data_IF_459052187252
#
_entry.id   IF_459052187252
#
_cell.length_a   1.000
_cell.length_b   1.000
_cell.length_c   1.000
_cell.angle_alpha   90.00
_cell.angle_beta   90.00
_cell.angle_gamma   90.00
#
_symmetry.space_group_name_H-M   'P 1'
#
loop_
_entity.id
_entity.type
_entity.pdbx_description
1 polymer ?
#
# COMPACT_ATOMS: atom_id res chain seq x y z
N UNK A 1 -10.49 13.44 -5.26
CA UNK A 1 -9.29 13.52 -6.30
C UNK A 1 -9.73 12.92 -7.60
N UNK A 2 -9.66 12.89 -8.49
CA UNK A 2 -9.98 11.56 -9.59
C UNK A 2 -8.42 10.63 -8.92
N UNK A 3 -8.78 9.42 -9.34
CA UNK A 3 -7.57 8.23 -9.55
C UNK A 3 -6.81 8.95 -10.80
N UNK A 4 -5.77 9.24 -10.89
CA UNK A 4 -4.79 9.44 -12.17
C UNK A 4 -3.81 8.35 -12.15
N UNK A 5 -3.87 7.53 -13.54
CA UNK A 5 -2.94 7.11 -13.96
C UNK A 5 -1.83 8.31 -14.33
N UNK A 6 -1.20 7.84 -13.44
CA UNK A 6 -0.11 8.94 -13.03
C UNK A 6 0.86 9.12 -11.91
N UNK A 7 1.66 10.31 -11.83
CA UNK A 7 2.77 10.50 -11.14
C UNK A 7 2.19 11.25 -10.19
N UNK A 8 2.01 10.74 -8.63
CA UNK A 8 2.04 11.70 -7.17
C UNK A 8 3.47 11.27 -6.82
N UNK A 9 3.97 12.78 -7.07
CA UNK A 9 5.61 13.42 -6.20
C UNK A 9 5.29 13.95 -4.63
N UNK A 10 5.78 13.80 -4.04
CA UNK A 10 5.80 14.40 -3.03
C UNK A 10 7.39 14.84 -1.97
N UNK A 11 7.49 15.81 -1.79
CA UNK A 11 8.60 16.34 -0.83
C UNK A 11 8.22 17.24 0.30
N UNK A 12 8.92 17.24 1.21
CA UNK A 12 8.73 18.27 2.29
C UNK A 12 9.81 18.86 1.98
N UNK A 13 9.41 20.06 1.20
CA UNK A 13 9.92 21.55 1.70
C UNK A 13 10.64 22.40 2.35
N UNK A 14 9.78 22.18 3.50
CA UNK A 14 9.91 23.03 4.88
C UNK A 14 9.78 21.94 6.27
N UNK A 15 10.59 21.25 6.27
CA UNK A 15 11.41 19.81 7.51
C UNK A 15 12.62 20.75 7.63
N UNK A 16 13.15 21.46 8.51
CA UNK A 16 14.41 22.26 9.29
C UNK A 16 14.96 21.98 10.32
N UNK A 17 14.31 20.91 10.93
CA UNK A 17 14.20 20.69 12.46
C UNK A 17 15.64 19.87 12.54
N UNK A 18 16.78 20.21 12.82
CA UNK A 18 18.23 19.36 12.95
C UNK A 18 17.67 17.93 13.70
N UNK A 19 18.14 17.07 13.49
CA UNK A 19 17.42 15.26 13.14
C UNK A 19 16.13 14.98 12.84
N UNK A 20 14.77 15.90 11.93
CA UNK A 20 14.03 15.28 12.21
C UNK A 20 14.15 14.48 10.61
N UNK A 21 13.15 13.76 10.49
CA UNK A 21 13.00 12.88 8.93
C UNK A 21 12.34 13.62 8.23
N UNK A 22 12.96 13.62 6.83
CA UNK A 22 12.25 13.78 5.77
C UNK A 22 11.59 12.70 4.80
N UNK A 23 10.39 13.05 4.67
CA UNK A 23 9.73 11.92 3.08
C UNK A 23 10.12 12.40 1.84
N UNK A 24 10.52 11.44 0.94
CA UNK A 24 10.13 11.76 -0.15
C UNK A 24 9.63 10.70 -0.61
N UNK A 25 8.42 10.47 -1.55
CA UNK A 25 7.66 9.64 -2.41
C UNK A 25 7.07 9.71 -3.50
N UNK A 26 7.01 8.78 -4.32
CA UNK A 26 6.32 8.58 -5.29
C UNK A 26 5.46 7.65 -5.61
N UNK A 27 4.29 7.69 -6.39
CA UNK A 27 3.87 6.38 -7.08
C UNK A 27 3.00 6.64 -8.38
N UNK A 28 3.29 5.03 -9.33
CA UNK A 28 3.18 5.01 -10.36
C UNK A 28 1.77 4.05 -10.65
N UNK A 29 0.52 4.20 -11.27
CA UNK A 29 -0.16 2.89 -11.58
C UNK A 29 0.05 2.87 -13.26
N UNK A 30 -0.16 1.59 -13.90
CA UNK A 30 -0.24 1.49 -15.15
C UNK A 30 -0.85 0.31 -15.07
N UNK A 31 -2.09 0.30 -16.45
CA UNK A 31 -3.02 -0.95 -16.82
C UNK A 31 -2.50 -2.32 -17.30
N UNK A 32 -1.04 -2.09 -17.43
CA UNK A 32 -0.79 -3.35 -17.84
C UNK A 32 -0.97 -3.46 -19.55
N UNK A 33 -0.40 -4.59 -19.62
CA UNK A 33 -0.44 -5.00 -21.66
C UNK A 33 -1.59 -5.68 -21.75
N UNK A 34 -2.46 -6.36 -21.12
CA UNK A 34 -3.61 -7.67 -20.90
C UNK A 34 -4.94 -6.97 -20.63
N UNK A 35 -4.91 -5.88 -19.23
CA UNK A 35 -6.26 -6.07 -18.94
C UNK A 35 -6.21 -4.73 -19.37
N UNK A 36 -8.12 -4.53 -19.93
CA UNK A 36 -8.71 -2.95 -20.29
C UNK A 36 -8.87 -1.77 -19.58
N UNK A 37 -9.21 -2.12 -18.08
CA UNK A 37 -9.21 -0.85 -17.36
C UNK A 37 -8.32 -1.48 -16.20
N UNK A 38 -7.66 -0.21 -15.54
CA UNK A 38 -7.12 -0.76 -14.43
C UNK A 38 -8.00 -0.28 -13.28
N UNK A 39 -7.92 -0.99 -12.30
CA UNK A 39 -8.91 -1.60 -10.89
C UNK A 39 -7.60 -1.55 -10.06
N UNK A 40 -6.47 -0.94 -10.43
CA UNK A 40 -5.92 -0.95 -9.18
C UNK A 40 -5.87 0.85 -8.43
N UNK A 41 -6.04 1.22 -7.15
CA UNK A 41 -6.08 2.81 -7.09
C UNK A 41 -4.52 3.00 -5.84
N UNK A 42 -4.35 3.58 -5.50
CA UNK A 42 -3.13 4.47 -5.10
C UNK A 42 -3.53 5.88 -4.41
N UNK A 43 -3.36 6.07 -3.35
CA UNK A 43 -3.32 7.63 -2.69
C UNK A 43 -1.88 7.94 -1.81
N UNK A 44 -1.41 9.44 -2.36
CA UNK A 44 -0.71 9.54 -1.08
C UNK A 44 -1.09 11.11 -0.15
N UNK A 45 -1.05 10.62 0.97
CA UNK A 45 -1.01 12.17 1.53
C UNK A 45 0.01 12.02 2.25
N UNK A 46 0.69 13.13 1.98
CA UNK A 46 2.19 13.89 3.13
C UNK A 46 0.79 14.94 3.84
N UNK A 47 1.22 15.43 4.61
CA UNK A 47 0.78 16.17 5.55
C UNK A 47 1.90 16.89 6.21
N UNK A 48 2.30 17.83 5.36
CA UNK A 48 4.03 19.01 5.18
C UNK A 48 2.90 20.36 5.11
N UNK A 49 3.53 21.22 5.94
CA UNK A 49 3.16 22.65 5.58
C UNK A 49 3.19 23.64 6.93
N UNK A 50 2.87 24.58 6.41
CA UNK A 50 3.43 26.10 7.76
C UNK A 50 2.12 25.50 8.68
N UNK A 51 2.21 25.44 10.00
CA UNK A 51 1.66 25.24 10.92
C UNK A 51 1.31 23.68 11.33
N UNK A 52 2.82 22.86 10.25
CA UNK A 52 3.12 21.13 11.11
C UNK A 52 4.28 21.45 12.60
N UNK A 53 3.92 21.23 13.57
CA UNK A 53 4.64 21.37 14.60
C UNK A 53 6.16 20.60 14.01
N UNK A 54 7.24 20.78 14.66
CA UNK A 54 8.23 20.19 14.48
C UNK A 54 8.72 18.76 15.24
N UNK A 55 8.21 17.65 13.72
CA UNK A 55 7.99 16.38 14.58
C UNK A 55 6.39 15.73 13.92
N UNK A 56 5.75 16.37 13.44
CA UNK A 56 4.38 16.15 13.05
C UNK A 56 4.25 15.83 11.47
N UNK A 57 5.26 15.51 11.05
CA UNK A 57 5.46 15.17 9.29
C UNK A 57 4.68 13.87 9.43
N UNK A 58 3.74 13.61 8.58
CA UNK A 58 3.05 12.75 8.26
C UNK A 58 3.20 12.11 6.92
N UNK A 59 3.49 11.14 6.53
CA UNK A 59 2.88 9.93 4.90
C UNK A 59 1.79 9.27 5.16
N UNK A 60 0.95 9.57 4.73
CA UNK A 60 0.16 8.74 5.02
C UNK A 60 -0.21 7.75 3.09
N UNK A 61 0.61 6.83 2.91
CA UNK A 61 0.15 6.05 1.94
C UNK A 61 -0.64 4.84 1.19
N UNK A 62 -1.73 4.41 0.25
CA UNK A 62 -2.31 3.68 0.14
C UNK A 62 -2.22 3.17 -0.82
N UNK A 63 -2.21 1.87 -1.20
CA UNK A 63 -2.43 0.88 -2.27
C UNK A 63 -3.96 -0.41 -2.30
N UNK A 64 -4.45 -0.31 -3.41
CA UNK A 64 -5.63 -1.02 -3.75
C UNK A 64 -5.50 -1.97 -4.42
N UNK A 65 -5.73 -3.05 -4.77
CA UNK A 65 -5.88 -3.22 -6.22
C UNK A 65 -7.16 -3.98 -6.19
N UNK A 66 -8.54 -3.66 -6.90
CA UNK A 66 -9.56 -3.90 -6.63
C UNK A 66 -9.81 -5.22 -7.80
N UNK A 67 -10.74 -6.22 -6.83
CA UNK A 67 -11.14 -7.25 -7.32
C UNK A 67 -12.92 -7.05 -7.71
N UNK A 68 -13.24 -7.25 -8.89
CA UNK A 68 -14.89 -7.70 -9.57
C UNK A 68 -15.01 -8.11 -11.01
N UNK A 69 -15.95 -8.24 -11.15
CA UNK A 69 -16.61 -8.32 -12.32
C UNK A 69 -17.07 -6.94 -13.09
N UNK A 70 -16.35 -6.40 -14.54
CA UNK A 70 -17.18 -4.88 -14.85
C UNK A 70 -16.12 -4.07 -13.84
N UNK A 71 -16.34 -2.94 -13.82
CA UNK A 71 -15.31 -2.04 -13.17
C UNK A 71 -16.00 -1.78 -12.00
N UNK A 72 -16.42 -2.82 -11.06
CA UNK A 72 -16.70 -2.82 -10.13
C UNK A 72 -15.22 -2.97 -9.00
N UNK A 73 -14.49 -3.38 -9.47
CA UNK A 73 -13.01 -3.60 -8.78
C UNK A 73 -12.41 -2.35 -8.90
N UNK A 74 -12.63 -1.10 -9.73
CA UNK A 74 -12.40 -0.42 -9.31
C UNK A 74 -12.93 0.97 -8.93
N UNK A 75 -14.28 0.55 -8.73
CA UNK A 75 -14.87 1.85 -7.39
C UNK A 75 -14.52 1.20 -6.32
N UNK A 76 -14.38 -0.18 -6.03
CA UNK A 76 -13.95 -0.30 -4.86
C UNK A 76 -12.45 -0.47 -4.14
N UNK A 77 -11.34 -0.17 -5.35
CA UNK A 77 -10.43 0.25 -4.75
C UNK A 77 -9.84 1.29 -4.75
N UNK A 78 -10.43 2.37 -5.34
CA UNK A 78 -11.28 3.58 -5.26
C UNK A 78 -11.40 4.28 -3.94
N UNK A 79 -12.71 3.62 -3.55
CA UNK A 79 -13.13 3.76 -2.67
C UNK A 79 -12.82 3.42 -1.42
N UNK A 80 -12.18 2.17 -1.28
CA UNK A 80 -10.68 2.22 0.09
C UNK A 80 -10.11 3.32 -0.27
N UNK A 81 -9.12 3.63 -1.21
CA UNK A 81 -8.15 4.78 -0.52
C UNK A 81 -8.64 6.05 -0.24
N UNK A 82 -10.08 6.44 -1.23
CA UNK A 82 -10.20 8.08 -0.31
C UNK A 82 -10.76 7.31 0.81
N UNK A 83 -11.99 6.82 1.25
CA UNK A 83 -12.50 6.79 2.51
C UNK A 83 -11.10 6.44 3.77
N UNK A 84 -9.96 5.73 3.57
CA UNK A 84 -8.66 5.16 4.08
C UNK A 84 -8.60 6.74 4.69
N UNK A 85 -7.95 7.74 3.63
CA UNK A 85 -7.66 9.22 3.91
C UNK A 85 -8.71 9.71 4.56
N UNK A 86 -9.86 9.99 3.77
CA UNK A 86 -10.50 10.84 4.68
C UNK A 86 -10.81 10.45 6.15
N UNK A 87 -11.01 9.09 6.68
CA UNK A 87 -11.39 8.93 7.78
C UNK A 87 -10.15 9.18 8.78
N UNK A 88 -8.96 9.12 8.13
CA UNK A 88 -7.03 9.44 8.33
C UNK A 88 -7.64 11.24 9.40
N UNK A 89 -7.89 11.80 8.45
CA UNK A 89 -7.99 13.48 8.60
C UNK A 89 -9.25 13.91 9.37
N UNK A 90 -10.37 13.09 9.24
CA UNK A 90 -11.44 13.31 10.40
C UNK A 90 -11.08 13.26 11.88
N UNK A 91 -10.14 12.65 12.55
CA UNK A 91 -9.91 13.08 13.85
C UNK A 91 -8.28 13.10 13.89
N UNK A 92 -7.94 14.48 14.35
CA UNK A 92 -6.35 14.69 14.91
C UNK A 92 -5.84 13.98 15.96
N UNK A 93 -4.81 13.22 16.23
CA UNK A 93 -3.99 13.02 16.86
C UNK A 93 -2.95 13.81 17.49
N UNK A 94 -3.20 13.82 18.60
CA UNK A 94 -2.08 14.77 19.42
C UNK A 94 -0.58 14.32 18.83
N UNK A 95 0.10 15.38 18.77
CA UNK A 95 1.70 14.94 18.40
C UNK A 95 2.66 14.19 19.51
N UNK A 96 1.93 13.96 20.64
CA UNK A 96 2.57 12.95 21.38
C UNK A 96 1.25 11.55 21.98
N UNK A 97 0.54 11.14 20.94
CA UNK A 97 -0.66 10.25 21.30
C UNK A 97 0.73 9.17 20.93
N UNK A 98 0.24 7.67 21.88
CA UNK A 98 0.66 6.67 21.78
C UNK A 98 1.00 6.10 21.00
N UNK A 99 2.02 5.01 20.70
CA UNK A 99 1.97 4.31 19.68
C UNK A 99 0.73 3.34 19.06
N UNK A 100 0.02 2.93 20.09
CA UNK A 100 -0.56 2.19 19.76
C UNK A 100 -2.22 2.56 19.23
N UNK A 101 -2.30 3.83 19.82
CA UNK A 101 -3.59 4.35 19.28
C UNK A 101 -3.51 5.07 17.79
N UNK A 102 -2.40 5.47 17.68
CA UNK A 102 -1.92 5.42 15.73
C UNK A 102 -2.26 4.59 15.36
N UNK A 103 -1.61 3.33 15.56
CA UNK A 103 -1.96 1.71 14.86
C UNK A 103 -3.32 1.52 14.97
N UNK A 104 -4.22 1.92 16.41
CA UNK A 104 -5.83 1.11 15.88
C UNK A 104 -6.36 2.24 15.38
N UNK A 105 -6.02 3.85 15.05
CA UNK A 105 -6.53 4.62 14.23
C UNK A 105 -6.54 4.21 12.66
N UNK A 106 -5.45 3.81 12.29
CA UNK A 106 -5.16 3.32 11.07
C UNK A 106 -6.18 2.17 10.60
N UNK A 107 -6.15 1.11 11.91
CA UNK A 107 -7.22 -0.05 11.58
C UNK A 107 -8.57 0.45 11.60
N UNK A 108 -9.11 1.79 12.42
CA UNK A 108 -10.32 1.97 12.54
C UNK A 108 -10.35 3.11 10.91
N UNK A 109 -9.76 3.49 10.39
CA UNK A 109 -9.61 4.03 9.03
C UNK A 109 -9.85 2.60 7.75
N UNK A 110 -9.26 1.76 7.82
CA UNK A 110 -9.86 0.44 7.28
C UNK A 110 -11.11 0.12 7.12
N UNK A 111 -11.21 -0.10 8.69
CA UNK A 111 -12.25 -0.85 9.04
C UNK A 111 -13.77 -0.31 8.27
N UNK A 112 -13.56 0.91 8.50
CA UNK A 112 -14.41 2.19 7.85
C UNK A 112 -14.63 2.11 6.43
N UNK A 113 -12.97 1.66 5.41
CA UNK A 113 -13.41 1.64 4.43
C UNK A 113 -13.98 0.17 4.04
N UNK A 114 -14.14 -0.96 4.35
CA UNK A 114 -14.75 -1.96 4.61
C UNK A 114 -16.12 -1.52 4.48
N UNK A 115 -16.31 -0.91 5.48
CA UNK A 115 -18.10 -0.85 5.79
C UNK A 115 -18.36 0.03 4.63
N UNK A 116 -17.98 0.92 4.06
CA UNK A 116 -18.33 1.39 3.20
C UNK A 116 -18.72 0.71 1.69
N UNK A 117 -17.31 0.41 1.46
CA UNK A 117 -17.30 -0.62 0.39
C UNK A 117 -18.78 -1.71 0.57
N UNK A 118 -18.79 -2.61 1.52
CA UNK A 118 -19.56 -3.34 1.64
C UNK A 118 -21.44 -2.88 1.24
N UNK A 119 -21.49 -1.16 1.91
CA UNK A 119 -22.60 -1.22 1.90
C UNK A 119 -23.11 -0.76 0.37
N UNK A 120 -22.10 -0.27 -0.45
CA UNK A 120 -22.22 -0.14 -1.88
C UNK A 120 -22.16 -1.29 -2.67
N UNK A 121 -21.74 -2.42 -2.46
CA UNK A 121 -21.81 -4.27 -3.06
C UNK A 121 -22.95 -4.29 -2.85
N UNK A 122 -23.84 -3.74 -1.54
CA UNK A 122 -25.42 -4.78 -1.65
C UNK A 122 -26.73 -3.61 -1.93
N UNK A 123 -26.15 -2.08 -2.48
CA UNK A 123 -27.42 -1.43 -2.75
C UNK A 123 -27.03 -1.20 -4.27
N UNK A 124 -26.21 -1.32 -5.21
CA UNK A 124 -26.64 -1.37 -6.70
C UNK A 124 -26.49 -2.88 -7.01
N UNK A 125 -27.04 -3.19 -8.27
CA UNK A 125 -27.30 -3.58 -9.30
C UNK A 125 -25.73 -3.51 -9.99
N UNK A 126 -24.89 -4.69 -10.06
CA UNK A 126 -23.72 -4.54 -11.25
C UNK A 126 -22.50 -4.60 -10.43
N UNK A 127 -22.62 -4.09 -8.82
CA UNK A 127 -21.33 -3.89 -7.77
C UNK A 127 -21.33 -5.34 -7.05
N UNK A 128 -22.38 -6.17 -6.98
CA UNK A 128 -22.04 -7.32 -6.42
C UNK A 128 -20.96 -8.18 -6.37
N UNK A 129 -20.77 -8.49 -5.56
CA UNK A 129 -19.29 -9.55 -5.45
C UNK A 129 -17.77 -8.31 -5.47
N UNK A 130 -18.20 -6.98 -5.90
CA UNK A 130 -16.71 -6.20 -5.69
C UNK A 130 -16.12 -6.00 -3.88
N UNK A 131 -14.91 -6.29 -4.36
CA UNK A 131 -14.02 -6.19 -3.26
C UNK A 131 -12.36 -5.09 -3.62
N UNK A 132 -11.94 -5.08 -2.76
CA UNK A 132 -10.23 -4.94 -3.19
C UNK A 132 -9.35 -5.29 -2.06
N UNK A 133 -8.11 -5.41 -2.14
CA UNK A 133 -7.25 -5.45 -1.18
C UNK A 133 -7.19 -3.85 -0.29
N UNK A 134 -6.02 -3.78 0.22
CA UNK A 134 -6.16 -2.73 1.34
C UNK A 134 -4.64 -2.53 1.80
N UNK A 135 -3.17 -1.75 1.47
CA UNK A 135 -1.96 -1.83 2.33
C UNK A 135 -1.66 -0.47 2.31
N UNK A 136 -1.95 -0.01 3.62
CA UNK A 136 -1.54 1.40 4.22
C UNK A 136 -0.62 1.67 4.90
N UNK A 137 0.33 2.31 4.82
CA UNK A 137 1.80 2.60 5.32
C UNK A 137 1.39 4.12 6.06
N UNK A 138 1.63 4.02 6.85
CA UNK A 138 1.99 5.32 7.52
C UNK A 138 3.33 5.89 8.67
N UNK A 139 3.51 6.67 7.83
CA UNK A 139 4.99 7.26 9.05
C UNK A 139 4.62 8.51 9.48
N UNK A 140 4.73 8.51 10.79
CA UNK A 140 4.66 9.33 11.65
C UNK A 140 5.95 9.79 12.77
N UNK A 141 6.51 10.87 12.52
CA UNK A 141 7.33 11.08 13.50
C UNK A 141 8.64 10.51 13.12
N UNK A 142 9.19 8.93 13.87
CA UNK A 142 10.15 8.22 14.05
C UNK A 142 9.75 7.05 13.96
N UNK A 143 8.03 6.78 13.63
CA UNK A 143 7.85 5.39 13.38
C UNK A 143 7.01 5.24 12.12
N UNK A 144 6.76 4.02 11.50
CA UNK A 144 6.25 3.40 10.50
C UNK A 144 5.22 2.51 10.79
N UNK A 145 3.71 2.79 10.94
CA UNK A 145 2.80 2.02 10.93
C UNK A 145 2.30 1.68 9.63
N UNK A 146 1.71 -0.20 9.69
CA UNK A 146 1.43 -0.41 8.45
C UNK A 146 0.03 -1.25 8.94
N UNK A 147 -0.91 -1.42 8.22
CA UNK A 147 -2.18 -2.06 7.78
C UNK A 147 -2.72 -2.71 7.18
N UNK A 148 -2.84 -3.90 6.52
CA UNK A 148 -3.44 -4.42 5.25
C UNK A 148 -4.49 -5.00 5.78
N UNK A 149 -4.71 -5.43 4.39
CA UNK A 149 -5.85 -6.82 3.91
C UNK A 149 -5.71 -7.15 2.36
N UNK A 150 -5.36 -8.55 1.75
CA UNK A 150 -5.28 -9.06 1.09
C UNK A 150 -3.82 -9.39 0.45
N UNK A 151 -3.45 -9.52 -0.84
CA UNK A 151 -2.16 -9.67 -0.90
C UNK A 151 -0.92 -8.90 -2.05
N UNK A 152 -1.97 -7.45 -1.88
CA UNK A 152 -0.72 -6.42 -2.08
C UNK A 152 0.10 -5.74 -0.97
N UNK A 153 1.47 -6.04 -1.47
CA UNK A 153 2.23 -5.95 -0.38
C UNK A 153 3.15 -4.58 0.28
N UNK A 154 3.65 -4.83 1.06
CA UNK A 154 4.50 -3.76 1.58
C UNK A 154 6.07 -4.11 1.96
N UNK A 155 6.84 -3.81 1.26
CA UNK A 155 8.46 -4.13 2.20
C UNK A 155 9.06 -2.92 2.36
N UNK A 156 10.09 -3.29 3.21
CA UNK A 156 11.16 -2.35 3.50
C UNK A 156 12.62 -2.78 2.72
N UNK A 157 12.97 -2.00 1.93
CA UNK A 157 14.36 -1.67 1.91
C UNK A 157 15.18 -0.86 2.63
N UNK A 158 16.36 -1.80 3.68
CA UNK A 158 16.85 -1.33 4.82
C UNK A 158 18.64 -1.97 4.42
N UNK A 159 19.64 -1.64 4.16
CA UNK A 159 20.70 -1.89 3.62
C UNK A 159 20.68 -2.74 2.43
N UNK A 160 21.11 -3.52 2.42
CA UNK A 160 21.16 -4.91 1.01
C UNK A 160 19.90 -5.89 1.30
N UNK A 161 19.05 -5.66 2.62
CA UNK A 161 18.11 -6.70 2.39
C UNK A 161 16.82 -6.09 2.01
N UNK A 162 15.79 -6.32 1.35
CA UNK A 162 14.76 -6.20 1.10
C UNK A 162 13.93 -7.38 1.65
N UNK A 163 12.81 -6.70 3.00
CA UNK A 163 12.16 -7.46 3.53
C UNK A 163 10.44 -7.45 3.46
N UNK A 164 9.55 -8.54 3.06
CA UNK A 164 8.32 -8.33 3.25
C UNK A 164 7.88 -8.05 4.39
N UNK A 165 6.83 -6.85 4.62
CA UNK A 165 6.35 -6.64 6.00
C UNK A 165 4.69 -7.07 6.24
N UNK A 166 4.21 -7.62 5.14
CA UNK A 166 2.55 -7.81 5.08
C UNK A 166 3.11 -9.35 4.91
N UNK A 167 2.05 -10.09 4.80
CA UNK A 167 1.51 -11.82 5.07
C UNK A 167 0.23 -11.68 3.98
N UNK A 168 0.37 -12.37 2.44
CA UNK A 168 -0.63 -12.33 1.78
C UNK A 168 -2.09 -12.91 2.50
N UNK A 169 -3.30 -12.60 2.43
CA UNK A 169 -4.27 -13.13 2.52
C UNK A 169 -4.96 -14.01 0.78
N UNK A 170 -3.84 -14.99 0.80
CA UNK A 170 -4.26 -16.01 -0.25
C UNK A 170 -4.58 -17.18 0.34
N UNK A 171 -5.06 -17.94 -0.63
CA UNK A 171 -5.71 -19.25 -0.51
C UNK A 171 -4.03 -19.93 0.28
N UNK A 172 -3.83 -20.08 -0.73
CA UNK A 172 -2.04 -20.63 -0.67
C UNK A 172 -1.26 -20.18 -0.12
N UNK A 173 -0.80 -19.07 0.50
CA UNK A 173 -0.22 -18.54 1.55
C UNK A 173 -0.76 -19.06 2.89
N UNK A 174 -2.22 -19.31 2.72
CA UNK A 174 -2.69 -20.15 4.13
C UNK A 174 -2.24 -21.47 4.01
N UNK A 175 -2.03 -22.17 3.15
CA UNK A 175 -1.53 -24.00 2.93
C UNK A 175 0.37 -23.25 3.06
N UNK A 176 0.67 -22.46 2.84
CA UNK A 176 2.33 -21.99 3.63
C UNK A 176 2.69 -22.17 4.94
N UNK A 177 1.37 -21.46 5.59
CA UNK A 177 1.43 -21.07 7.10
C UNK A 177 1.23 -22.58 7.60
N UNK A 178 0.04 -22.70 7.02
CA UNK A 178 -0.11 -24.32 7.34
C UNK A 178 0.82 -25.58 7.85
N UNK A 179 1.60 -25.20 6.82
CA UNK A 179 2.73 -26.45 6.62
C UNK A 179 2.78 -27.26 5.43
N UNK A 180 1.19 -27.20 4.86
CA UNK A 180 0.78 -28.10 3.66
C UNK A 180 1.48 -27.36 2.20
N UNK A 181 2.44 -26.73 2.46
CA UNK A 181 2.80 -26.27 1.18
C UNK A 181 4.16 -25.49 0.88
N UNK A 182 4.77 -25.58 -0.14
CA UNK A 182 5.98 -24.56 0.26
C UNK A 182 6.00 -23.47 -0.53
N UNK A 183 6.28 -22.02 0.11
CA UNK A 183 6.48 -20.99 -0.96
C UNK A 183 6.50 -21.18 -2.61
N UNK A 184 7.76 -22.23 -2.67
CA UNK A 184 7.84 -22.43 -4.34
C UNK A 184 6.55 -22.67 -4.74
N UNK A 185 6.14 -23.79 -4.34
CA UNK A 185 4.59 -24.41 -4.56
C UNK A 185 3.25 -23.43 -4.69
N UNK A 186 3.30 -22.67 -3.52
CA UNK A 186 2.19 -21.51 -4.02
C UNK A 186 2.80 -20.90 -5.07
N UNK A 187 3.71 -20.32 -4.66
CA UNK A 187 4.00 -18.81 -6.78
C UNK A 187 3.94 -19.67 -7.98
N UNK A 188 4.09 -21.10 -7.78
CA UNK A 188 3.72 -21.69 -9.41
C UNK A 188 2.33 -22.52 -9.15
N UNK A 189 1.20 -22.12 -7.94
CA UNK A 189 0.24 -22.57 -7.74
C UNK A 189 -1.31 -22.04 -9.04
N UNK A 190 -1.87 -22.65 -9.96
CA UNK A 190 -2.90 -22.12 -10.76
C UNK A 190 -3.88 -21.20 -9.70
N UNK A 191 -4.28 -20.89 -8.30
CA UNK A 191 -4.87 -20.19 -7.48
C UNK A 191 -4.17 -19.90 -6.84
N UNK A 192 -2.80 -18.95 -7.17
CA UNK A 192 -1.89 -18.41 -6.19
C UNK A 192 -2.78 -16.73 -6.16
N UNK A 193 -3.68 -16.26 -6.88
CA UNK A 193 -4.04 -14.80 -6.45
C UNK A 193 -5.61 -15.34 -5.98
N UNK A 194 -5.67 -16.44 -5.62
CA UNK A 194 -6.98 -16.27 -5.34
C UNK A 194 -7.27 -15.99 -3.76
N UNK A 195 -7.94 -15.00 -3.27
CA UNK A 195 -7.81 -14.24 -2.17
C UNK A 195 -8.63 -14.74 -1.47
N UNK A 196 -8.87 -15.26 0.29
CA UNK A 196 -8.91 -15.56 1.02
C UNK A 196 -9.98 -14.31 2.05
N UNK A 197 -9.25 -13.19 2.22
CA UNK A 197 -9.33 -12.28 2.72
C UNK A 197 -9.91 -10.88 1.50
N UNK A 198 -10.36 -10.03 1.74
CA UNK A 198 -10.59 -8.80 0.67
C UNK A 198 -11.62 -7.62 1.45
N UNK A 199 -11.67 -6.59 1.26
CA UNK A 199 -12.39 -5.54 1.80
C UNK A 199 -13.69 -5.75 0.72
N UNK A 200 -14.99 -5.59 1.51
CA UNK A 200 -16.15 -5.42 0.68
C UNK A 200 -16.99 -6.74 0.75
N UNK A 201 -15.88 -7.39 1.46
CA UNK A 201 -16.88 -9.17 0.67
C UNK A 201 -17.40 -9.63 2.12
N UNK A 202 -17.12 -8.93 3.21
CA UNK A 202 -17.90 -9.61 4.36
C UNK A 202 -17.66 -8.22 5.36
N UNK A 203 -18.85 -8.24 5.98
CA UNK A 203 -19.08 -6.76 6.76
C UNK A 203 -18.14 -6.31 7.92
N UNK A 204 -17.64 -7.52 8.24
CA UNK A 204 -16.39 -7.51 9.23
C UNK A 204 -15.01 -8.10 8.57
N UNK A 205 -13.87 -7.81 8.61
CA UNK A 205 -13.05 -8.22 7.88
C UNK A 205 -12.08 -8.02 9.54
N UNK A 206 -10.78 -9.43 9.21
CA UNK A 206 -10.00 -9.20 9.98
C UNK A 206 -8.38 -8.85 9.31
N UNK A 207 -8.44 -7.49 10.02
CA UNK A 207 -6.72 -6.77 9.14
C UNK A 207 -5.45 -7.42 9.98
N UNK A 208 -4.40 -6.80 9.33
CA UNK A 208 -3.39 -7.73 9.99
C UNK A 208 -2.64 -6.20 10.19
N UNK A 209 -1.79 -5.69 10.71
CA UNK A 209 -0.98 -4.60 11.19
C UNK A 209 0.72 -5.31 11.72
N UNK A 210 1.32 -4.25 11.62
CA UNK A 210 2.67 -4.92 12.10
C UNK A 210 2.27 -4.70 13.75
N UNK A 211 2.81 -5.58 14.48
CA UNK A 211 2.77 -5.93 15.65
C UNK A 211 3.54 -5.13 16.98
N UNK A 212 4.71 -4.16 16.32
CA UNK A 212 5.21 -2.92 16.68
C UNK A 212 5.58 -1.96 15.69
N UNK A 213 5.17 -0.93 15.82
CA UNK A 213 5.57 -0.04 15.05
C UNK A 213 6.76 0.15 14.47
N UNK A 214 7.46 0.03 13.58
CA UNK A 214 8.88 -0.03 13.06
C UNK A 214 9.54 1.70 13.21
N UNK A 215 10.55 1.50 14.27
CA UNK A 215 11.49 2.67 14.25
C UNK A 215 11.92 3.22 13.07
N UNK A 216 11.83 4.02 12.25
CA UNK A 216 12.31 4.74 11.08
C UNK A 216 13.95 5.17 11.26
N UNK A 217 14.87 5.06 9.81
CA UNK A 217 16.23 4.91 10.19
C UNK A 217 16.56 5.87 8.34
N UNK A 218 17.33 6.89 8.62
CA UNK A 218 17.71 7.47 7.70
C UNK A 218 18.21 6.67 6.54
N UNK A 219 17.78 6.71 5.14
CA UNK A 219 18.37 5.25 4.26
C UNK A 219 17.07 4.28 4.06
N UNK A 220 16.05 4.47 5.14
CA UNK A 220 15.13 4.00 4.85
C UNK A 220 14.30 3.84 3.47
N UNK A 221 13.90 2.61 2.73
CA UNK A 221 13.22 2.47 1.89
C UNK A 221 11.82 2.02 1.93
N UNK A 222 10.51 2.52 1.71
CA UNK A 222 9.71 1.65 1.34
C UNK A 222 8.77 1.20 -0.03
N UNK A 223 8.45 -0.11 -0.38
CA UNK A 223 7.73 0.05 -1.23
C UNK A 223 6.45 -0.79 -0.96
N UNK A 224 4.76 -0.13 -1.36
CA UNK A 224 3.95 -0.73 -1.91
C UNK A 224 3.72 -1.01 -3.31
N UNK A 225 2.93 -1.95 -3.50
CA UNK A 225 2.90 -2.63 -4.48
C UNK A 225 1.59 -3.75 -4.83
N UNK A 226 1.07 -4.22 -6.02
CA UNK A 226 -0.53 -4.48 -6.02
C UNK A 226 0.53 -6.03 -6.82
N UNK A 227 -0.04 -6.81 -7.28
CA UNK A 227 0.10 -8.39 -7.30
C UNK A 227 0.79 -8.41 -8.79
N UNK A 228 0.47 -7.39 -9.57
CA UNK A 228 0.82 -7.56 -11.02
C UNK A 228 2.38 -6.96 -11.01
N UNK A 229 2.60 -6.36 -9.85
CA UNK A 229 4.69 -6.21 -9.73
C UNK A 229 5.01 -7.19 -9.08
N UNK A 230 4.81 -7.64 -7.98
CA UNK A 230 5.61 -8.83 -7.57
C UNK A 230 5.13 -10.04 -7.74
N UNK A 231 4.08 -10.24 -8.92
CA UNK A 231 4.11 -11.67 -9.75
C UNK A 231 5.15 -11.81 -10.83
N UNK A 232 5.71 -10.74 -10.82
CA UNK A 232 6.68 -10.50 -12.24
C UNK A 232 8.24 -10.15 -11.62
N UNK A 233 8.50 -9.76 -10.76
CA UNK A 233 9.69 -9.05 -10.20
C UNK A 233 10.01 -9.94 -8.78
N UNK A 234 10.94 -10.39 -8.55
CA UNK A 234 11.55 -10.80 -7.23
C UNK A 234 11.54 -9.67 -6.52
N UNK A 235 11.46 -10.31 -5.24
CA UNK A 235 12.31 -9.16 -4.04
C UNK A 235 13.59 -8.80 -4.07
N UNK A 236 14.40 -9.38 -4.54
CA UNK A 236 15.79 -9.01 -4.62
C UNK A 236 16.05 -7.78 -5.56
N UNK A 237 15.06 -8.47 -6.61
CA UNK A 237 15.64 -7.46 -7.79
C UNK A 237 14.08 -6.11 -7.93
N UNK A 238 13.27 -6.29 -7.01
CA UNK A 238 12.60 -4.70 -6.60
C UNK A 238 13.50 -3.77 -5.97
N UNK A 239 14.04 -5.05 -4.99
CA UNK A 239 15.15 -4.25 -3.63
C UNK A 239 16.63 -3.20 -4.40
N UNK A 240 17.03 -3.76 -5.01
CA UNK A 240 17.82 -3.24 -6.31
C UNK A 240 17.67 -2.26 -6.78
N UNK A 241 16.36 -2.48 -7.40
CA UNK A 241 15.70 -0.82 -8.29
C UNK A 241 15.51 0.15 -7.20
N UNK A 242 14.32 -0.22 -5.86
CA UNK A 242 14.29 0.50 -5.06
C UNK A 242 15.40 1.25 -4.46
N UNK A 243 17.11 0.78 -4.23
CA UNK A 243 18.04 1.17 -3.30
C UNK A 243 18.78 2.47 -4.81
N UNK A 244 18.60 1.93 -6.10
CA UNK A 244 19.43 2.42 -6.47
C UNK A 244 19.23 4.12 -7.37
N UNK A 245 17.58 4.15 -7.66
CA UNK A 245 16.76 5.48 -7.94
C UNK A 245 16.54 5.50 -7.32
N UNK A 246 15.95 7.88 -6.96
CA UNK A 246 14.78 8.39 -6.86
C UNK A 246 13.64 7.53 -6.68
N UNK A 247 12.53 7.96 -5.74
CA UNK A 247 11.16 7.12 -5.86
C UNK A 247 10.52 7.21 -7.28
N UNK A 248 10.41 8.63 -8.00
CA UNK A 248 9.70 8.64 -9.13
C UNK A 248 10.60 7.71 -10.15
N UNK A 249 11.49 7.93 -10.52
CA UNK A 249 12.16 6.52 -11.32
C UNK A 249 12.58 5.22 -10.95
N UNK A 250 12.29 4.94 -9.66
CA UNK A 250 11.97 3.36 -9.05
C UNK A 250 10.86 3.35 -9.47
N UNK A 251 9.49 3.82 -9.48
CA UNK A 251 8.29 3.62 -9.40
C UNK A 251 8.48 3.24 -11.53
N UNK A 252 8.71 4.25 -12.03
CA UNK A 252 8.99 3.95 -13.15
C UNK A 252 9.48 3.08 -14.03
N UNK A 253 11.22 2.85 -13.13
CA UNK A 253 11.49 1.38 -13.91
C UNK A 253 11.03 -0.13 -13.44
N UNK A 254 10.19 0.10 -12.13
CA UNK A 254 9.61 -1.20 -11.85
C UNK A 254 8.74 -1.70 -12.80
N UNK A 255 7.33 -0.59 -13.05
CA UNK A 255 6.59 -0.54 -14.02
C UNK A 255 6.84 -1.10 -15.07
N UNK A 256 7.72 -0.74 -15.91
CA UNK A 256 8.52 -0.85 -17.34
C UNK A 256 8.94 -2.17 -17.20
N UNK A 257 9.56 -2.84 -16.20
CA UNK A 257 9.86 -4.09 -15.80
C UNK A 257 8.97 -5.18 -15.87
N UNK A 258 7.94 -5.14 -15.62
CA UNK A 258 7.06 -5.83 -15.31
C UNK A 258 6.22 -5.52 -16.67
N UNK A 259 5.91 -4.42 -17.36
CA UNK A 259 5.20 -4.10 -18.81
C UNK A 259 6.28 -5.09 -19.65
N UNK A 260 7.83 -5.33 -19.44
CA UNK A 260 8.25 -5.93 -20.09
C UNK A 260 8.56 -7.20 -20.35
N UNK A 261 8.14 -7.75 -18.81
CA UNK A 261 7.78 -9.26 -18.69
C UNK A 261 6.46 -9.83 -19.23
N UNK A 262 5.66 -8.84 -19.18
CA UNK A 262 4.08 -9.54 -20.28
C UNK A 262 3.14 -8.46 -19.37
N UNK A 263 3.67 -7.87 -18.62
CA UNK A 263 2.20 -6.50 -17.74
C UNK A 263 0.99 -7.64 -17.55
N UNK A 264 0.82 -8.56 -17.30
CA UNK A 264 -0.32 -9.52 -16.78
C UNK A 264 -1.50 -8.84 -16.79
N UNK A 265 -1.42 -7.99 -15.84
CA UNK A 265 -2.21 -7.35 -14.83
C UNK A 265 -1.95 -5.96 -14.63
N UNK A 266 -2.94 -5.32 -13.86
CA UNK A 266 -2.64 -4.02 -13.34
C UNK A 266 -1.60 -3.72 -12.47
N UNK A 267 -0.49 -2.75 -12.26
CA UNK A 267 0.89 -2.45 -11.97
C UNK A 267 0.74 -1.04 -11.27
N UNK A 268 0.86 -1.30 -10.49
CA UNK A 268 1.13 0.24 -9.34
C UNK A 268 2.43 -0.40 -8.30
N UNK A 269 2.68 0.83 -8.27
CA UNK A 269 4.47 1.21 -7.57
C UNK A 269 4.16 2.12 -6.46
N UNK A 270 4.48 2.06 -5.50
CA UNK A 270 4.49 3.31 -4.67
C UNK A 270 5.68 3.42 -4.11
N UNK A 271 6.36 3.89 -4.15
CA UNK A 271 8.17 4.32 -3.10
C UNK A 271 8.62 5.34 -2.34
N UNK A 272 8.88 4.82 -1.18
CA UNK A 272 8.95 5.93 0.06
C UNK A 272 10.22 5.99 0.29
N UNK A 273 10.80 6.92 0.30
CA UNK A 273 12.78 7.20 0.50
C UNK A 273 12.65 8.13 2.32
N UNK A 274 12.96 7.68 3.18
CA UNK A 274 13.20 8.17 4.38
C UNK A 274 14.82 8.97 4.46
N UNK A 275 14.89 10.30 4.64
CA UNK A 275 15.88 11.35 4.54
C UNK A 275 15.96 11.89 5.98
N UNK A 276 17.54 11.71 6.57
CA UNK A 276 17.86 12.71 7.89
C UNK A 276 17.84 14.24 7.26
N UNK A 277 17.25 15.33 8.03
CA UNK A 277 17.65 16.59 8.25
C UNK A 277 18.73 16.97 8.52
N UNK A 278 19.67 17.46 7.45
CA UNK A 278 21.04 17.73 7.64
C UNK A 278 21.03 19.12 9.74
#
# INVERSE_FOLDING_TARGET
MKPTNGYIDATDPHCHAPGALRYRVAGLSDVGRTRALNEDSFALFPTFGPGTRAGENELLAVVADGMGGHAAGEVASQLAVETVVESWLETALDGEAPLESVTAKLQASLERANDVIFRASHKRHGHQGMGTTCTALLLRGRYAHSTHIGDSRLYLSRGEAMLQLTDDDSAVMDLVRRGLMTERQASLHPDRNVLIRAMGTHRLVELRSLETPLPLRPGDRFLLCSDGLHDLLGAEEMGSIVAAYEPREACANLINLANERGGFDNITAVVVRVDAVP
#
